data_IF_369635218366
#
_entry.id   IF_369635218366
#
_cell.length_a   1.000
_cell.length_b   1.000
_cell.length_c   1.000
_cell.angle_alpha   90.00
_cell.angle_beta   90.00
_cell.angle_gamma   90.00
#
_symmetry.space_group_name_H-M   'P 1'
#
loop_
_entity.id
_entity.type
_entity.pdbx_description
1 polymer ?
#
# COMPACT_ATOMS: atom_id res chain seq x y z
N UNK A 1 11.80 -3.07 -12.26
CA UNK A 1 11.23 -3.35 -10.63
C UNK A 1 10.35 -4.81 -10.40
N UNK A 2 9.94 -4.97 -11.03
CA UNK A 2 8.94 -5.91 -10.61
C UNK A 2 9.32 -7.15 -10.26
N UNK A 3 10.21 -7.37 -10.28
CA UNK A 3 11.46 -8.99 -10.14
C UNK A 3 10.79 -9.72 -8.36
N UNK A 4 11.05 -10.69 -7.68
CA UNK A 4 10.72 -11.13 -6.80
C UNK A 4 11.59 -10.87 -5.86
N UNK A 5 12.94 -10.74 -6.47
CA UNK A 5 13.91 -10.52 -5.18
C UNK A 5 14.42 -8.57 -5.49
N UNK A 6 13.41 -7.59 -6.58
CA UNK A 6 13.44 -6.20 -5.53
C UNK A 6 11.73 -6.60 -4.87
N UNK A 7 10.99 -7.07 -4.71
CA UNK A 7 9.72 -7.41 -3.94
C UNK A 7 10.53 -7.38 -2.61
N UNK A 8 11.59 -8.44 -2.31
CA UNK A 8 12.07 -9.34 -1.39
C UNK A 8 13.13 -7.87 -0.89
N UNK A 9 13.61 -7.24 -1.55
CA UNK A 9 14.47 -6.28 -0.79
C UNK A 9 13.30 -5.00 -0.62
N UNK A 10 12.03 -4.72 -0.97
CA UNK A 10 11.43 -3.78 -0.67
C UNK A 10 10.50 -4.28 0.73
N UNK A 11 10.30 -5.25 0.97
CA UNK A 11 10.08 -5.81 1.73
C UNK A 11 11.23 -5.96 3.58
N UNK A 12 11.98 -6.19 3.04
CA UNK A 12 12.84 -5.44 4.05
C UNK A 12 13.65 -4.25 4.15
N UNK A 13 13.10 -3.30 3.03
CA UNK A 13 13.75 -1.92 3.07
C UNK A 13 12.48 -1.00 4.34
N UNK A 14 11.34 -1.44 4.41
CA UNK A 14 9.98 -1.11 4.92
C UNK A 14 10.13 -1.76 6.39
N UNK A 15 10.71 -3.18 6.54
CA UNK A 15 10.87 -3.58 7.86
C UNK A 15 11.87 -2.52 8.38
N UNK A 16 13.19 -2.13 7.33
CA UNK A 16 13.95 -1.29 8.58
C UNK A 16 13.60 0.24 8.78
N UNK A 17 12.84 0.86 7.58
CA UNK A 17 11.76 2.13 8.26
C UNK A 17 11.27 1.84 9.60
N UNK A 18 10.24 0.43 9.41
CA UNK A 18 9.37 0.55 10.43
C UNK A 18 10.04 0.43 12.30
N UNK A 19 11.59 -0.40 12.01
CA UNK A 19 12.29 -0.50 12.87
C UNK A 19 13.25 1.09 13.73
N UNK A 20 12.95 1.49 12.71
CA UNK A 20 14.13 3.27 12.51
C UNK A 20 13.36 4.29 12.93
N UNK A 21 11.89 4.20 13.25
CA UNK A 21 11.18 4.62 13.66
C UNK A 21 10.36 4.13 15.04
N UNK A 22 10.42 3.63 15.17
CA UNK A 22 9.88 2.41 15.95
C UNK A 22 9.77 3.30 17.67
N UNK A 23 11.09 4.16 17.50
CA UNK A 23 10.77 5.23 19.09
C UNK A 23 11.03 6.40 18.70
N UNK A 24 10.07 6.97 17.46
CA UNK A 24 9.88 8.20 17.08
C UNK A 24 8.57 8.14 17.77
N UNK A 25 8.71 9.91 18.55
CA UNK A 25 7.36 9.85 19.05
C UNK A 25 6.40 10.40 18.61
N UNK A 26 5.06 9.64 18.56
CA UNK A 26 3.59 9.96 18.18
C UNK A 26 3.06 10.92 18.59
N UNK A 27 3.19 12.41 18.61
CA UNK A 27 2.56 13.36 19.12
C UNK A 27 1.33 13.77 18.62
N UNK A 28 0.46 14.32 19.73
CA UNK A 28 -0.98 14.91 19.00
C UNK A 28 -0.92 15.55 17.72
N UNK A 29 -0.03 16.20 17.15
CA UNK A 29 -0.18 16.77 15.77
C UNK A 29 -0.23 16.02 15.20
N UNK A 30 0.20 15.05 15.56
CA UNK A 30 0.28 14.02 14.09
C UNK A 30 -1.64 13.45 13.70
N UNK A 31 -1.98 13.52 12.65
CA UNK A 31 -3.09 12.89 12.69
C UNK A 31 -2.75 11.90 11.72
N UNK A 32 -3.90 10.97 12.18
CA UNK A 32 -3.70 9.66 11.44
C UNK A 32 -4.63 9.83 9.68
N UNK A 33 -4.48 8.92 8.84
CA UNK A 33 -5.38 8.75 8.16
C UNK A 33 -6.20 8.52 7.83
N UNK A 34 -7.60 8.60 7.93
CA UNK A 34 -8.73 8.53 7.66
C UNK A 34 -8.92 6.68 7.77
N UNK A 35 -10.16 6.51 8.59
CA UNK A 35 -9.69 4.80 9.02
C UNK A 35 -8.58 4.27 9.67
N UNK A 36 -7.36 4.69 9.47
CA UNK A 36 -5.96 4.16 10.76
C UNK A 36 -6.36 3.67 11.66
N UNK A 37 -6.33 2.07 11.80
CA UNK A 37 -6.90 1.49 13.11
C UNK A 37 -5.43 1.45 14.12
N UNK A 38 -6.59 1.39 15.01
CA UNK A 38 -5.28 1.07 16.47
C UNK A 38 -4.72 -0.43 16.71
N UNK A 39 -3.94 -0.63 17.45
CA UNK A 39 -2.68 0.04 18.09
C UNK A 39 -1.78 0.84 17.41
N UNK A 40 -1.44 2.04 17.13
CA UNK A 40 -0.30 2.88 16.60
C UNK A 40 0.76 2.07 16.97
N UNK A 41 1.77 1.35 16.16
CA UNK A 41 3.11 0.69 16.53
C UNK A 41 4.68 1.58 15.87
N UNK A 42 4.15 2.19 14.79
CA UNK A 42 4.93 3.11 14.52
C UNK A 42 4.53 4.49 13.25
N UNK A 43 5.88 5.31 12.86
CA UNK A 43 5.12 6.26 11.98
C UNK A 43 5.28 5.67 10.81
N UNK A 44 4.17 5.59 10.77
CA UNK A 44 3.75 4.84 8.95
C UNK A 44 4.21 5.74 7.80
N UNK A 45 4.75 5.54 6.78
CA UNK A 45 5.08 6.50 5.96
C UNK A 45 4.00 6.42 5.10
N UNK A 46 2.55 5.63 4.98
CA UNK A 46 1.17 5.49 4.47
C UNK A 46 1.45 5.80 3.10
N UNK A 47 2.39 6.11 2.18
CA UNK A 47 2.54 5.79 1.18
C UNK A 47 4.00 5.30 0.39
N UNK A 48 4.05 4.23 1.01
CA UNK A 48 5.44 3.20 0.67
C UNK A 48 4.87 2.60 -0.77
N UNK A 49 5.22 3.31 -1.46
CA UNK A 49 4.54 2.61 -2.84
C UNK A 49 5.41 2.71 -4.22
N UNK A 50 5.51 1.56 -5.11
CA UNK A 50 6.23 1.48 -6.02
C UNK A 50 6.81 2.80 -7.07
N UNK A 51 5.74 3.86 -6.82
CA UNK A 51 6.05 5.15 -7.91
C UNK A 51 7.38 6.03 -6.97
N UNK A 52 7.21 5.59 -5.20
CA UNK A 52 7.94 6.90 -4.01
C UNK A 52 9.32 5.96 -4.23
N UNK A 53 9.38 4.29 -4.20
CA UNK A 53 10.51 4.01 -4.51
C UNK A 53 11.96 4.46 -5.56
N UNK A 54 12.84 4.85 -4.67
CA UNK A 54 13.92 5.16 -5.45
C UNK A 54 14.76 3.74 -5.89
N UNK A 55 14.81 3.22 -7.21
CA UNK A 55 15.24 2.23 -7.81
C UNK A 55 16.78 2.08 -8.51
N UNK A 56 18.14 1.23 -7.85
CA UNK A 56 19.35 1.55 -8.64
C UNK A 56 19.86 0.09 -8.98
N UNK A 57 20.09 0.08 -10.36
CA UNK A 57 20.35 -1.01 -11.34
C UNK A 57 19.29 -2.23 -10.96
N UNK A 58 17.56 -1.95 -10.79
CA UNK A 58 16.61 -2.56 -10.29
C UNK A 58 16.76 -3.35 -8.55
N UNK A 59 17.33 -2.71 -7.69
CA UNK A 59 17.38 -2.82 -6.03
C UNK A 59 17.04 -1.66 -5.49
N UNK A 60 15.66 -1.04 -4.68
CA UNK A 60 15.60 -0.62 -4.17
C UNK A 60 16.82 -0.10 -3.04
N UNK A 61 16.72 1.24 -3.27
CA UNK A 61 17.97 2.13 -2.39
C UNK A 61 17.06 3.15 -1.69
N UNK A 62 15.76 3.66 -1.42
CA UNK A 62 15.51 4.33 -1.35
C UNK A 62 13.62 4.73 -1.13
N UNK A 63 13.47 5.47 -0.18
CA UNK A 63 12.07 5.85 -0.42
C UNK A 63 11.70 7.72 -0.35
N UNK A 64 11.01 8.41 -1.12
CA UNK A 64 10.36 9.60 -0.65
C UNK A 64 8.96 10.07 -0.73
N UNK A 65 8.72 11.30 -0.43
CA UNK A 65 7.55 11.59 0.05
C UNK A 65 6.73 11.07 1.17
N UNK A 66 7.57 11.67 2.31
CA UNK A 66 7.12 11.61 3.43
C UNK A 66 5.90 12.64 4.43
N UNK A 67 5.12 13.24 3.25
CA UNK A 67 4.08 13.98 3.73
C UNK A 67 2.15 13.67 3.75
N UNK A 68 2.66 12.24 4.10
CA UNK A 68 1.49 11.20 4.65
C UNK A 68 2.03 10.64 5.87
N UNK A 69 3.35 10.91 6.08
CA UNK A 69 3.95 10.01 7.25
C UNK A 69 2.78 10.64 8.44
N UNK A 70 2.33 9.09 9.38
CA UNK A 70 1.77 9.48 10.75
C UNK A 70 1.53 8.06 11.36
N UNK A 71 1.40 7.97 12.53
CA UNK A 71 0.72 6.90 13.09
C UNK A 71 -0.15 5.89 12.81
N UNK A 72 0.34 4.90 12.52
CA UNK A 72 -0.27 4.03 12.51
C UNK A 72 0.55 2.49 12.43
N UNK A 73 -0.69 1.04 12.79
CA UNK A 73 -0.24 0.16 12.97
C UNK A 73 1.39 -0.79 11.48
N UNK A 74 1.95 -1.74 11.88
CA UNK A 74 2.63 -1.82 10.59
C UNK A 74 2.06 -2.45 9.44
N UNK A 75 0.71 -3.21 9.68
CA UNK A 75 0.21 -4.07 8.82
C UNK A 75 -0.27 -2.52 7.72
N UNK A 76 -0.85 -2.02 8.31
CA UNK A 76 -1.62 -0.60 7.64
C UNK A 76 -0.64 0.02 6.37
N UNK A 77 0.96 0.38 6.61
CA UNK A 77 1.35 0.69 5.62
C UNK A 77 2.28 -0.59 4.94
N UNK A 78 2.38 -1.65 5.15
CA UNK A 78 2.50 -2.95 4.50
C UNK A 78 0.66 -3.26 3.62
N UNK A 79 -0.02 -3.23 4.22
CA UNK A 79 -1.51 -3.47 3.30
C UNK A 79 -1.25 -2.14 1.51
N UNK A 80 -0.87 -1.24 2.22
CA UNK A 80 -0.76 0.01 1.21
C UNK A 80 0.75 -0.64 0.03
N UNK A 81 1.89 -0.98 0.73
CA UNK A 81 2.94 -1.36 -0.02
C UNK A 81 2.39 -2.76 -0.78
N UNK A 82 1.61 -3.59 -0.13
CA UNK A 82 1.46 -5.09 -1.30
C UNK A 82 0.23 -4.68 -2.06
N UNK A 83 -0.35 -3.67 -1.87
CA UNK A 83 -1.59 -2.82 -3.05
C UNK A 83 -0.71 -2.74 -4.28
N UNK A 84 0.32 -1.62 -3.99
CA UNK A 84 1.05 -1.11 -5.03
C UNK A 84 2.31 -1.85 -5.64
N UNK A 85 2.75 -2.44 -4.69
CA UNK A 85 4.02 -3.46 -6.10
C UNK A 85 3.75 -5.15 -5.50
N UNK A 86 2.41 -5.69 -5.33
CA UNK A 86 2.28 -6.72 -5.86
C UNK A 86 0.96 -7.14 -6.71
N UNK A 87 0.90 -5.50 -7.33
CA UNK A 87 -0.37 -4.93 -7.77
C UNK A 87 -1.55 -5.94 -7.33
N UNK A 88 -2.38 -5.50 -6.05
CA UNK A 88 -3.39 -6.20 -5.59
C UNK A 88 -4.58 -5.43 -6.11
N UNK A 89 -4.51 -5.57 -7.38
CA UNK A 89 -5.83 -4.67 -8.06
C UNK A 89 -6.17 -5.15 -9.72
N UNK A 90 -7.44 -4.67 -10.17
CA UNK A 90 -8.18 -4.77 -11.22
C UNK A 90 -6.89 -4.78 -12.35
N UNK A 91 -5.65 -3.98 -12.35
CA UNK A 91 -5.42 -3.68 -13.46
C UNK A 91 -3.51 -3.45 -12.68
N UNK A 92 -2.60 -3.34 -13.41
CA UNK A 92 -1.44 -2.74 -13.45
C UNK A 92 -0.64 -2.11 -14.57
N UNK A 93 0.36 -1.37 -14.37
CA UNK A 93 1.05 -0.90 -15.49
C UNK A 93 2.29 -0.95 -15.76
N UNK A 94 2.86 -1.69 -16.82
CA UNK A 94 4.17 -2.36 -17.31
C UNK A 94 4.94 -0.80 -16.97
N UNK A 95 6.34 -1.31 -17.32
CA UNK A 95 7.49 0.01 -17.18
C UNK A 95 7.09 1.05 -18.12
N UNK A 96 6.57 0.82 -19.47
CA UNK A 96 6.21 1.23 -21.02
C UNK A 96 4.87 1.58 -20.41
N UNK A 97 4.32 1.95 -19.24
CA UNK A 97 2.94 2.67 -19.29
C UNK A 97 1.66 1.47 -20.05
N UNK A 98 1.90 0.54 -20.13
CA UNK A 98 0.72 -0.77 -20.87
C UNK A 98 -0.07 -1.06 -19.28
N UNK A 99 -0.91 -0.70 -19.88
CA UNK A 99 -2.32 -1.38 -18.74
C UNK A 99 -1.96 -2.65 -18.95
N UNK A 100 -2.17 -4.13 -17.87
CA UNK A 100 -2.53 -5.53 -17.95
C UNK A 100 -3.51 -5.15 -16.79
N UNK A 101 -4.56 -6.15 -17.76
CA UNK A 101 -5.67 -6.84 -16.62
C UNK A 101 -5.48 -7.67 -15.73
N UNK A 102 -6.29 -7.81 -15.10
CA UNK A 102 -6.11 -8.76 -14.01
C UNK A 102 -7.24 -10.39 -14.77
N UNK A 103 -6.15 -11.37 -15.01
CA UNK A 103 -6.95 -12.99 -15.13
C UNK A 103 -6.65 -13.72 -14.09
N UNK A 104 -7.51 -14.22 -12.97
CA UNK A 104 -7.27 -14.92 -12.36
C UNK A 104 -6.45 -16.19 -12.21
N UNK A 105 -6.98 -16.98 -13.29
CA UNK A 105 -6.30 -17.87 -13.95
C UNK A 105 -5.04 -17.76 -13.98
N UNK A 106 -4.16 -16.59 -13.78
CA UNK A 106 -2.51 -16.30 -14.53
C UNK A 106 -1.70 -15.76 -13.47
N UNK A 107 -3.11 -15.43 -12.59
CA UNK A 107 -2.49 -14.19 -11.78
C UNK A 107 -2.55 -14.62 -9.92
N UNK A 108 -3.61 -15.18 -10.09
CA UNK A 108 -4.05 -15.28 -8.79
C UNK A 108 -2.86 -16.15 -8.12
N UNK A 109 -2.71 -17.32 -8.25
CA UNK A 109 -0.91 -18.32 -7.82
C UNK A 109 -0.41 -17.58 -7.37
N UNK A 110 0.41 -16.51 -8.75
CA UNK A 110 1.73 -15.80 -8.61
C UNK A 110 1.64 -14.71 -7.78
N UNK A 111 0.24 -13.77 -7.77
CA UNK A 111 0.38 -12.76 -6.48
C UNK A 111 0.00 -13.52 -4.96
N UNK A 112 -0.78 -14.51 -4.96
CA UNK A 112 -0.25 -15.39 -3.52
C UNK A 112 0.90 -15.46 -2.89
N UNK A 113 1.76 -16.39 -4.07
CA UNK A 113 3.18 -16.14 -3.94
C UNK A 113 3.94 -15.25 -3.49
N UNK A 114 3.75 -14.26 -4.45
CA UNK A 114 4.63 -12.79 -4.22
C UNK A 114 4.14 -11.93 -2.46
N UNK A 115 2.64 -12.44 -2.28
CA UNK A 115 2.07 -12.12 -0.87
C UNK A 115 2.86 -12.77 -0.39
N UNK A 116 3.22 -14.07 0.04
CA UNK A 116 4.31 -14.72 1.05
C UNK A 116 5.48 -14.69 0.91
N UNK A 117 6.12 -14.30 -0.37
CA UNK A 117 7.46 -13.92 -0.49
C UNK A 117 7.85 -12.31 0.45
N UNK A 118 6.86 -11.78 0.19
CA UNK A 118 6.98 -9.99 0.86
C UNK A 118 7.10 -10.12 2.26
N UNK A 119 5.54 -11.40 2.93
CA UNK A 119 5.45 -11.65 4.30
C UNK A 119 6.94 -12.31 5.15
N UNK A 120 7.47 -13.41 4.13
CA UNK A 120 8.67 -14.07 4.54
C UNK A 120 9.88 -13.41 4.74
N UNK A 121 9.68 -12.21 3.73
CA UNK A 121 10.92 -11.21 3.50
C UNK A 121 10.88 -10.00 4.99
N UNK A 122 9.64 -9.92 4.89
CA UNK A 122 9.66 -8.75 6.04
C UNK A 122 9.95 -9.18 7.75
N UNK A 123 9.55 -10.79 7.92
CA UNK A 123 10.09 -10.97 8.78
C UNK A 123 9.59 -11.28 9.95
N UNK A 124 8.79 -11.09 10.23
CA UNK A 124 7.26 -10.88 11.72
C UNK A 124 6.34 -11.80 11.94
N UNK A 125 6.71 -12.90 12.64
CA UNK A 125 5.37 -13.98 12.65
C UNK A 125 3.79 -13.35 12.61
N UNK A 126 3.39 -13.71 12.16
CA UNK A 126 1.74 -12.90 12.38
C UNK A 126 1.62 -12.30 11.88
N UNK A 127 2.30 -11.39 11.24
CA UNK A 127 2.03 -9.76 10.82
C UNK A 127 0.99 -10.02 9.54
N UNK A 128 0.91 -11.25 8.76
CA UNK A 128 0.36 -11.80 7.97
C UNK A 128 -1.47 -11.98 7.89
N UNK A 129 -1.57 -12.03 9.08
CA UNK A 129 -3.16 -12.21 9.85
C UNK A 129 -3.28 -11.23 9.34
N UNK A 130 -4.84 -11.48 8.57
CA UNK A 130 -6.02 -10.46 8.79
C UNK A 130 -5.01 -9.00 7.56
N UNK A 131 -4.57 -9.31 6.38
CA UNK A 131 -3.81 -8.74 5.58
C UNK A 131 -4.81 -8.40 4.92
N UNK A 132 -5.47 -8.83 4.26
CA UNK A 132 -6.92 -8.48 3.24
C UNK A 132 -7.73 -7.49 3.46
N UNK A 133 -7.90 -7.98 5.17
CA UNK A 133 -9.22 -6.78 5.72
C UNK A 133 -8.18 -5.73 5.92
N UNK A 134 -7.15 -5.41 6.13
CA UNK A 134 -6.20 -4.15 6.33
C UNK A 134 -6.16 -3.73 4.79
N UNK A 135 -6.04 -4.29 3.74
CA UNK A 135 -5.98 -3.84 2.69
C UNK A 135 -7.31 -3.12 1.85
N UNK A 136 -8.59 -3.57 2.27
CA UNK A 136 -10.05 -3.72 2.39
C UNK A 136 -9.33 -2.31 3.01
N UNK A 137 -9.25 -2.03 4.14
CA UNK A 137 -9.58 -0.98 5.30
C UNK A 137 -8.70 0.11 5.04
N UNK A 138 -7.61 0.23 3.93
CA UNK A 138 -6.71 0.94 3.71
C UNK A 138 -7.57 1.66 2.56
N UNK A 139 -7.65 1.36 1.57
CA UNK A 139 -8.44 1.36 0.32
C UNK A 139 -9.48 2.36 0.20
N UNK A 140 -10.63 2.01 1.33
CA UNK A 140 -11.46 2.67 2.05
C UNK A 140 -11.24 3.57 3.14
N UNK A 141 -9.95 4.11 3.30
CA UNK A 141 -9.23 5.02 3.98
C UNK A 141 -9.01 5.99 2.88
N UNK A 142 -8.59 5.40 1.75
CA UNK A 142 -8.03 6.37 0.56
C UNK A 142 -9.42 7.12 0.12
N UNK A 143 -10.45 6.67 -0.20
CA UNK A 143 -12.04 6.87 -0.66
C UNK A 143 -11.92 8.01 0.11
N UNK A 144 -12.23 7.53 1.98
CA UNK A 144 -12.81 9.05 2.52
C UNK A 144 -11.82 9.70 2.69
N UNK A 145 -10.34 9.65 2.89
CA UNK A 145 -9.36 10.81 2.69
C UNK A 145 -9.54 11.84 1.46
N UNK A 146 -9.76 10.96 0.48
CA UNK A 146 -10.46 11.89 -0.87
C UNK A 146 -11.45 12.91 -1.03
N UNK A 147 -12.73 12.36 -0.36
CA UNK A 147 -13.67 13.26 -0.35
C UNK A 147 -13.75 13.93 0.83
N UNK A 148 -12.76 13.58 1.94
CA UNK A 148 -12.78 14.91 2.91
C UNK A 148 -12.16 15.76 2.75
N UNK A 149 -10.81 15.55 2.18
CA UNK A 149 -10.33 16.65 2.01
C UNK A 149 -10.39 17.52 0.21
N UNK A 150 -10.83 16.89 -0.28
CA UNK A 150 -11.93 17.41 -1.18
C UNK A 150 -13.21 18.58 -0.53
N UNK A 151 -13.97 18.08 0.04
CA UNK A 151 -15.49 18.98 0.44
C UNK A 151 -14.48 19.80 1.63
N UNK A 152 -13.35 19.95 2.07
CA UNK A 152 -12.78 20.54 3.14
C UNK A 152 -11.97 22.18 2.41
N UNK A 153 -12.04 21.97 0.81
CA UNK A 153 -11.94 22.73 -0.44
C UNK A 153 -9.98 22.33 -0.78
N UNK A 154 -9.56 21.25 -0.54
CA UNK A 154 -8.06 21.39 -0.93
C UNK A 154 -8.33 20.98 -2.55
N UNK A 155 -7.99 21.82 -3.26
CA UNK A 155 -7.54 21.86 -4.58
C UNK A 155 -6.87 20.53 -5.45
N UNK A 156 -6.14 19.93 -4.60
CA UNK A 156 -5.60 18.89 -5.30
C UNK A 156 -6.46 17.44 -4.76
N UNK A 157 -7.38 16.89 -4.18
CA UNK A 157 -8.03 16.27 -4.13
C UNK A 157 -8.98 16.58 -4.84
N UNK A 158 -10.02 17.73 -4.98
CA UNK A 158 -10.94 17.87 -6.07
C UNK A 158 -10.43 17.50 -7.53
N UNK A 159 -9.35 17.97 -7.85
CA UNK A 159 -8.91 17.36 -9.19
C UNK A 159 -8.84 16.10 -9.47
N UNK A 160 -8.71 15.47 -8.27
CA UNK A 160 -8.15 13.50 -8.16
C UNK A 160 -9.64 13.63 -8.61
N UNK A 161 -10.62 13.77 -8.00
CA UNK A 161 -12.23 13.44 -8.26
C UNK A 161 -12.37 13.77 -9.66
N UNK A 162 -12.57 14.97 -10.35
CA UNK A 162 -12.31 15.31 -11.51
C UNK A 162 -12.08 14.16 -12.60
N UNK A 163 -10.48 13.69 -12.21
CA UNK A 163 -9.82 12.88 -12.80
C UNK A 163 -10.32 11.82 -12.62
N UNK A 164 -11.35 10.68 -11.87
CA UNK A 164 -11.87 9.67 -11.80
C UNK A 164 -11.29 8.87 -10.94
N UNK A 165 -10.01 9.36 -9.88
CA UNK A 165 -9.13 8.40 -8.86
C UNK A 165 -10.47 8.00 -7.78
N UNK A 166 -11.32 8.69 -7.66
CA UNK A 166 -12.07 8.18 -6.34
C UNK A 166 -13.07 7.09 -6.99
N UNK A 167 -13.35 7.38 -8.37
CA UNK A 167 -14.54 5.75 -9.13
C UNK A 167 -13.44 4.89 -9.00
N UNK A 168 -12.71 4.57 -9.26
CA UNK A 168 -11.04 4.16 -9.59
C UNK A 168 -11.30 3.19 -8.22
N UNK A 169 -10.67 3.94 -7.04
CA UNK A 169 -10.49 3.08 -5.81
C UNK A 169 -11.95 3.05 -5.53
N UNK A 170 -13.08 2.77 -5.79
CA UNK A 170 -14.61 2.55 -5.75
C UNK A 170 -14.33 0.75 -5.93
N UNK A 171 -13.77 0.75 -7.40
CA UNK A 171 -13.91 -0.32 -8.22
C UNK A 171 -12.71 -1.25 -7.97
N UNK A 172 -11.47 -0.64 -7.35
CA UNK A 172 -10.70 -1.64 -6.41
C UNK A 172 -11.13 -2.18 -5.47
N UNK A 173 -11.99 -1.36 -4.70
CA UNK A 173 -13.17 -2.21 -3.78
C UNK A 173 -13.84 -3.03 -3.75
N UNK A 174 -14.65 -2.95 -5.03
CA UNK A 174 -14.90 -4.09 -5.00
C UNK A 174 -14.21 -5.13 -6.03
N UNK A 175 -13.66 -5.22 -7.26
CA UNK A 175 -12.57 -5.83 -7.26
C UNK A 175 -11.73 -6.66 -6.30
N UNK A 176 -11.66 -6.26 -4.99
CA UNK A 176 -10.58 -6.57 -3.97
C UNK A 176 -11.48 -7.83 -3.29
N UNK A 177 -13.07 -7.21 -2.92
CA UNK A 177 -13.40 -8.08 -2.47
C UNK A 177 -13.90 -9.89 -3.12
N UNK A 178 -14.60 -8.96 -4.49
CA UNK A 178 -14.56 -10.52 -5.46
C UNK A 178 -13.47 -11.68 -5.37
N UNK A 179 -12.48 -11.09 -5.80
CA UNK A 179 -10.80 -11.52 -5.54
C UNK A 179 -9.92 -12.00 -4.97
N UNK A 180 -10.24 -11.02 -3.63
CA UNK A 180 -8.90 -10.80 -2.85
C UNK A 180 -8.65 -12.32 -2.02
N UNK A 181 -9.76 -13.21 -2.00
CA UNK A 181 -9.36 -14.64 -1.44
C UNK A 181 -8.62 -15.75 -1.82
N UNK A 182 -8.56 -15.16 -3.34
CA UNK A 182 -7.83 -15.89 -4.01
C UNK A 182 -5.89 -15.52 -3.73
N UNK A 183 -5.78 -14.73 -2.93
CA UNK A 183 -4.93 -14.36 -2.86
C UNK A 183 -4.29 -14.96 -1.82
N UNK A 184 -4.62 -15.53 -0.92
CA UNK A 184 -4.17 -15.74 0.63
C UNK A 184 -4.05 -17.27 0.10
#
# INVERSE_FOLDING_TARGET
>A
MWSDEALKDIAKMLRLYHDAVSDFPMEERWQPIDNTPQPFEVMCHNDFAIYNIIFNRGKPVGVIDFDLAAPGPRLWDIAYTLYTCVPLSRLYHTEAGQAIYYDSLKDAERIKQRVKLFFDSYGMEGIEKGFLEMVLLRVEGLCKTIQRKAKEGDMAFQKMIEEGHYDHYQEELQFIREHGKEWI
#
